data_IF_384045321822
#
_entry.id   IF_384045321822
#
_cell.length_a   1.000
_cell.length_b   1.000
_cell.length_c   1.000
_cell.angle_alpha   90.00
_cell.angle_beta   90.00
_cell.angle_gamma   90.00
#
_symmetry.space_group_name_H-M   'P 1'
#
loop_
_entity.id
_entity.type
_entity.pdbx_description
1 polymer ?
#
# COMPACT_ATOMS: atom_id res chain seq x y z
N UNK A 1 -7.33 8.62 3.87
CA UNK A 1 -7.90 9.79 4.26
C UNK A 1 -9.42 10.03 4.11
N UNK A 2 -9.96 9.50 2.92
CA UNK A 2 -11.26 10.06 3.16
C UNK A 2 -12.30 9.16 4.22
N UNK A 3 -11.87 7.94 4.19
CA UNK A 3 -12.41 7.13 5.35
C UNK A 3 -11.96 7.80 6.78
N UNK A 4 -10.88 8.38 6.77
CA UNK A 4 -10.99 9.07 8.05
C UNK A 4 -11.69 10.06 8.51
N UNK A 5 -11.70 11.13 7.05
CA UNK A 5 -12.71 12.21 7.05
C UNK A 5 -14.21 11.68 7.81
N UNK A 6 -14.45 10.79 6.71
CA UNK A 6 -16.13 9.72 7.54
C UNK A 6 -16.14 9.46 8.67
N UNK A 7 -14.94 9.44 9.40
CA UNK A 7 -14.45 8.49 10.73
C UNK A 7 -15.03 9.55 12.07
N UNK A 8 -14.01 10.49 11.41
CA UNK A 8 -14.43 11.88 12.54
C UNK A 8 -15.72 12.86 12.24
N UNK A 9 -16.45 12.48 10.83
CA UNK A 9 -17.48 13.28 10.55
C UNK A 9 -18.45 13.77 11.87
N UNK A 10 -18.94 15.04 11.99
CA UNK A 10 -19.68 15.71 13.25
C UNK A 10 -18.93 15.89 13.91
N UNK A 11 -17.53 15.25 14.65
CA UNK A 11 -16.63 15.60 15.92
C UNK A 11 -15.77 16.07 15.87
N UNK A 12 -15.26 16.89 16.80
CA UNK A 12 -13.31 17.20 16.74
C UNK A 12 -12.51 15.69 16.80
N UNK A 13 -11.76 16.04 16.04
CA UNK A 13 -10.74 15.35 15.70
C UNK A 13 -9.54 15.75 14.45
N UNK A 14 -8.59 15.04 14.92
CA UNK A 14 -7.28 15.07 13.57
C UNK A 14 -7.05 14.17 12.75
N UNK A 15 -6.46 14.53 11.57
CA UNK A 15 -6.49 13.56 10.78
C UNK A 15 -4.64 13.77 10.81
N UNK A 16 -3.49 13.10 11.04
CA UNK A 16 -2.31 12.81 10.79
C UNK A 16 -2.10 12.12 9.72
N UNK A 17 -0.65 12.91 8.46
CA UNK A 17 -0.15 12.10 7.29
C UNK A 17 1.04 11.90 8.20
N UNK A 18 1.84 11.22 7.90
CA UNK A 18 3.51 10.94 8.55
C UNK A 18 4.29 9.91 7.03
N UNK A 19 5.49 10.33 6.68
CA UNK A 19 6.22 9.84 5.73
C UNK A 19 7.55 9.67 6.00
N UNK A 20 8.20 8.72 6.39
CA UNK A 20 9.05 8.02 7.03
C UNK A 20 9.82 7.20 5.77
N UNK A 21 11.31 7.31 6.01
CA UNK A 21 12.43 6.93 5.11
C UNK A 21 12.92 5.72 5.82
N UNK A 22 12.85 4.33 5.76
CA UNK A 22 13.25 3.35 6.17
C UNK A 22 14.17 2.29 5.00
N UNK A 23 15.58 2.30 5.22
CA UNK A 23 16.64 1.25 4.03
C UNK A 23 16.10 1.53 2.98
N UNK A 24 15.49 0.97 2.16
CA UNK A 24 15.13 1.03 0.82
C UNK A 24 13.59 0.92 0.38
N UNK A 25 12.49 1.80 1.43
CA UNK A 25 10.96 1.87 1.75
C UNK A 25 10.74 3.10 2.16
N UNK A 26 9.49 3.42 1.87
CA UNK A 26 8.62 4.67 1.40
C UNK A 26 7.72 4.38 3.14
N UNK A 27 7.88 4.25 4.41
CA UNK A 27 6.49 4.41 5.10
C UNK A 27 5.66 5.31 4.81
N UNK A 28 4.31 5.12 5.44
CA UNK A 28 3.37 6.18 4.98
C UNK A 28 2.35 5.72 5.73
N UNK A 29 2.08 6.80 7.09
CA UNK A 29 1.23 6.34 8.19
C UNK A 29 0.01 7.73 7.82
N UNK A 30 -1.16 7.13 7.70
CA UNK A 30 -2.59 7.99 7.97
C UNK A 30 -2.96 7.69 9.58
N UNK A 31 -2.97 8.78 10.33
CA UNK A 31 -3.46 8.05 12.10
C UNK A 31 -4.81 8.79 12.04
N UNK A 32 -5.81 9.07 12.37
CA UNK A 32 -6.97 9.26 13.26
C UNK A 32 -7.73 9.22 14.12
N UNK A 33 -8.10 9.89 14.69
CA UNK A 33 -8.69 10.03 16.29
C UNK A 33 -10.27 10.05 15.99
N UNK A 34 -10.90 8.86 15.05
CA UNK A 34 -12.54 8.43 15.48
C UNK A 34 -12.47 7.29 15.99
N UNK A 35 -13.58 7.02 15.54
CA UNK A 35 -14.30 6.19 16.80
C UNK A 35 -13.47 4.77 17.30
N UNK A 36 -12.55 4.70 15.80
CA UNK A 36 -11.48 2.53 15.66
C UNK A 36 -12.92 2.38 14.92
N UNK A 37 -12.25 1.00 14.72
CA UNK A 37 -12.42 -0.25 14.01
C UNK A 37 -12.51 -1.23 15.15
N UNK A 38 -13.97 -2.11 15.11
CA UNK A 38 -14.17 -3.28 15.66
C UNK A 38 -12.79 -4.74 15.67
N UNK A 39 -12.17 -4.76 16.75
CA UNK A 39 -11.21 -6.03 16.39
C UNK A 39 -11.80 -6.98 15.64
N UNK A 40 -12.53 -7.99 15.69
CA UNK A 40 -13.72 -8.28 14.39
C UNK A 40 -13.61 -7.81 13.22
N UNK A 41 -13.51 -6.73 12.60
CA UNK A 41 -13.89 -6.31 11.64
C UNK A 41 -12.85 -6.06 11.20
N UNK A 42 -11.57 -5.91 11.54
CA UNK A 42 -10.06 -5.46 11.33
C UNK A 42 -9.54 -6.68 10.02
N UNK A 43 -10.01 -7.92 10.23
CA UNK A 43 -9.34 -8.97 9.14
C UNK A 43 -10.62 -8.65 7.99
N UNK A 44 -11.33 -8.15 8.01
CA UNK A 44 -12.89 -7.89 7.37
C UNK A 44 -12.35 -6.75 6.12
N UNK A 45 -12.07 -5.61 6.58
CA UNK A 45 -11.94 -4.19 6.07
C UNK A 45 -11.58 -4.20 4.88
N UNK A 46 -10.10 -5.37 4.13
CA UNK A 46 -10.18 -5.07 3.16
C UNK A 46 -10.53 -5.85 1.91
N UNK A 47 -11.91 -6.68 2.43
CA UNK A 47 -12.48 -7.05 1.38
C UNK A 47 -13.59 -6.56 0.50
N UNK A 48 -13.65 -7.00 -0.37
CA UNK A 48 -14.47 -6.98 -0.84
C UNK A 48 -15.21 -6.05 -1.04
N UNK A 49 -17.12 -5.48 -1.01
CA UNK A 49 -18.11 -6.91 -0.11
C UNK A 49 -17.94 -5.53 1.09
N UNK A 50 -17.12 -5.34 2.13
CA UNK A 50 -17.11 -4.83 3.28
C UNK A 50 -17.52 -3.54 3.29
N UNK A 51 -18.56 -3.15 4.21
CA UNK A 51 -18.99 -1.79 5.02
C UNK A 51 -19.73 -2.04 5.81
N UNK A 52 -19.92 -0.55 7.05
CA UNK A 52 -20.07 -0.97 8.03
C UNK A 52 -20.85 0.21 8.05
N UNK A 53 -21.98 0.72 8.21
CA UNK A 53 -22.47 1.93 8.66
C UNK A 53 -22.60 3.22 7.24
N UNK A 54 -21.88 3.38 6.54
CA UNK A 54 -21.57 4.25 5.22
C UNK A 54 -22.85 3.94 4.23
N UNK A 55 -23.81 4.97 4.44
CA UNK A 55 -24.81 5.31 3.45
C UNK A 55 -24.57 4.83 1.64
N UNK A 56 -23.52 5.49 1.63
CA UNK A 56 -22.67 5.17 0.28
C UNK A 56 -21.51 4.82 0.20
N UNK A 57 -21.44 4.11 0.91
CA UNK A 57 -20.22 3.45 0.83
C UNK A 57 -19.86 1.89 0.08
N UNK A 58 -19.08 2.30 -0.72
CA UNK A 58 -19.02 0.56 -1.83
C UNK A 58 -18.58 -0.16 -1.48
N UNK A 59 -17.63 -0.47 -0.12
CA UNK A 59 -16.48 -1.57 0.31
C UNK A 59 -15.25 -1.39 -0.56
N UNK A 60 -15.49 -1.23 -1.60
CA UNK A 60 -14.14 -1.54 -3.11
C UNK A 60 -12.86 -0.63 -2.55
N UNK A 61 -12.98 0.58 -1.67
CA UNK A 61 -12.15 1.57 -1.38
C UNK A 61 -10.79 1.08 -0.81
N UNK A 62 -10.69 0.11 0.36
CA UNK A 62 -10.03 -0.08 1.25
C UNK A 62 -9.37 -1.56 0.20
N UNK A 63 -10.15 -2.54 -0.25
CA UNK A 63 -9.67 -3.19 -1.06
C UNK A 63 -8.97 -3.26 -2.30
N UNK A 64 -9.38 -1.85 -3.34
CA UNK A 64 -8.84 -1.53 -4.22
C UNK A 64 -7.09 -1.01 -3.56
N UNK A 65 -6.91 -0.54 -2.42
CA UNK A 65 -5.82 0.54 -1.81
C UNK A 65 -4.88 -1.01 -1.36
N UNK A 66 -5.01 -2.20 -0.84
CA UNK A 66 -4.69 -3.30 -0.70
C UNK A 66 -3.95 -3.46 -2.09
N UNK A 67 -4.86 -4.13 -3.23
CA UNK A 67 -4.65 -4.37 -4.72
C UNK A 67 -3.25 -3.35 -4.99
N UNK A 68 -3.29 -2.25 -4.69
CA UNK A 68 -2.56 -0.97 -5.55
C UNK A 68 -1.17 -1.15 -5.02
N UNK A 69 -1.51 -1.22 -4.04
CA UNK A 69 -0.13 -1.70 -2.72
C UNK A 69 0.87 -2.55 -2.84
N UNK A 70 -0.29 -3.95 -2.66
CA UNK A 70 0.68 -5.13 -3.27
C UNK A 70 0.98 -5.18 -4.58
N UNK A 71 0.21 -4.19 -5.80
CA UNK A 71 0.68 -4.41 -7.33
C UNK A 71 2.24 -3.79 -7.20
N UNK A 72 2.56 -2.81 -6.47
CA UNK A 72 3.71 -2.35 -6.33
C UNK A 72 4.99 -2.63 -5.53
N UNK A 73 4.84 -4.05 -4.84
CA UNK A 73 5.36 -4.94 -3.92
C UNK A 73 5.19 -4.45 -2.45
N UNK A 74 4.70 -3.46 -2.44
CA UNK A 74 4.34 -3.14 -1.01
C UNK A 74 3.57 -4.09 0.12
N UNK A 75 3.04 -3.35 1.34
CA UNK A 75 2.45 -3.92 2.21
C UNK A 75 1.50 -2.41 2.80
N UNK A 76 0.60 -3.16 3.21
CA UNK A 76 -0.42 -1.90 4.14
C UNK A 76 -0.97 -3.08 5.33
N UNK A 77 -1.00 -2.52 6.59
CA UNK A 77 -1.22 -2.39 7.55
C UNK A 77 -2.36 -1.83 8.35
N UNK A 78 -3.14 -2.37 9.61
CA UNK A 78 -4.06 -1.30 10.11
C UNK A 78 -3.97 -1.66 11.89
N UNK A 79 -3.57 -0.88 12.49
CA UNK A 79 -3.41 -0.83 13.74
C UNK A 79 -5.07 -0.16 14.48
N UNK A 80 -6.04 -0.28 15.04
CA UNK A 80 -7.41 0.70 15.59
C UNK A 80 -7.50 0.04 16.50
N UNK A 81 -7.95 1.26 18.19
CA UNK A 81 -9.12 0.80 18.84
C UNK A 81 -10.40 1.72 19.04
N UNK A 82 -10.80 1.33 19.71
CA UNK A 82 -12.91 1.98 19.63
C UNK A 82 -12.17 3.01 21.00
N UNK A 83 -12.73 3.86 20.07
CA UNK A 83 -13.15 5.20 21.08
C UNK A 83 -11.35 6.25 21.20
N UNK A 84 -10.35 5.61 20.37
CA UNK A 84 -9.05 5.96 20.01
C UNK A 84 -8.86 6.36 19.00
N UNK A 85 -9.03 5.64 17.75
CA UNK A 85 -8.84 6.37 16.81
C UNK A 85 -8.25 4.95 15.47
N UNK A 86 -7.58 5.40 14.63
CA UNK A 86 -7.74 4.24 13.66
C UNK A 86 -5.95 4.24 13.09
N UNK A 87 -4.88 3.92 12.65
CA UNK A 87 -3.80 4.06 11.38
C UNK A 87 -3.62 2.74 10.87
N UNK A 88 -3.25 3.37 9.31
CA UNK A 88 -2.91 2.62 8.53
C UNK A 88 -1.89 3.13 8.27
N UNK A 89 -1.08 1.88 8.18
CA UNK A 89 0.48 2.15 7.73
C UNK A 89 1.17 1.18 6.32
N UNK A 90 1.36 1.88 5.78
CA UNK A 90 1.58 1.58 3.93
C UNK A 90 3.27 2.06 3.97
N UNK A 91 3.28 0.86 3.18
CA UNK A 91 5.10 0.35 3.30
C UNK A 91 5.35 0.21 1.62
N UNK A 92 6.05 1.09 0.96
CA UNK A 92 6.20 0.71 -0.42
C UNK A 92 8.19 1.05 -0.71
N UNK A 93 8.43 -0.28 -1.86
CA UNK A 93 9.93 -0.36 -1.50
C UNK A 93 10.87 0.92 -2.71
N UNK A 94 11.60 0.97 -2.76
CA UNK A 94 12.22 2.36 -3.53
C UNK A 94 13.21 1.96 -4.61
N UNK A 95 12.49 1.90 -5.50
CA UNK A 95 13.14 0.92 -7.22
C UNK A 95 14.07 2.17 -6.84
N UNK A 96 15.84 1.55 -7.14
CA UNK A 96 16.25 2.32 -7.79
C UNK A 96 16.67 2.18 -8.73
N UNK A 97 15.97 3.41 -9.77
CA UNK A 97 15.95 3.45 -11.10
C UNK A 97 17.44 3.08 -11.72
N UNK A 98 18.17 4.21 -11.43
CA UNK A 98 19.77 3.85 -11.64
C UNK A 98 21.09 2.32 -11.58
N UNK A 99 19.81 1.91 -10.87
CA UNK A 99 20.70 0.40 -10.23
C UNK A 99 20.19 -0.98 -11.17
N UNK A 100 18.41 -0.82 -11.17
CA UNK A 100 17.72 -1.09 -12.26
C UNK A 100 18.24 -1.43 -13.46
N UNK A 101 18.52 -0.21 -13.79
CA UNK A 101 18.53 -0.27 -15.57
C UNK A 101 20.00 -0.77 -15.78
N UNK A 102 20.82 -0.96 -15.36
CA UNK A 102 22.19 -1.08 -15.12
C UNK A 102 22.31 -2.62 -15.57
N UNK A 103 21.32 -3.05 -14.64
CA UNK A 103 21.18 -4.78 -14.05
C UNK A 103 20.54 -5.03 -15.73
N UNK A 104 19.55 -4.73 -15.99
CA UNK A 104 18.64 -4.88 -16.92
C UNK A 104 19.26 -4.56 -18.63
N UNK A 105 20.14 -3.65 -18.62
CA UNK A 105 20.99 -3.50 -19.56
C UNK A 105 22.66 -4.68 -19.71
N UNK A 106 22.57 -4.88 -18.42
CA UNK A 106 23.85 -6.11 -18.26
C UNK A 106 22.99 -7.22 -19.00
N UNK A 107 21.96 -7.96 -18.38
CA UNK A 107 21.71 -9.09 -18.65
C UNK A 107 20.82 -8.92 -20.46
N UNK A 108 20.58 -7.81 -20.84
CA UNK A 108 20.71 -7.98 -22.41
C UNK A 108 21.67 -8.18 -23.38
N UNK A 109 22.73 -7.40 -22.65
CA UNK A 109 24.27 -7.50 -23.45
C UNK A 109 24.76 -9.22 -22.74
N UNK A 110 24.67 -10.02 -22.09
CA UNK A 110 24.02 -11.41 -21.86
C UNK A 110 23.77 -12.32 -23.07
N UNK A 111 22.57 -11.67 -23.04
CA UNK A 111 21.57 -12.74 -23.64
C UNK A 111 22.06 -12.58 -25.51
N UNK A 112 22.18 -11.57 -26.02
CA UNK A 112 22.49 -11.27 -27.26
C UNK A 112 23.98 -11.89 -27.54
N UNK A 113 24.59 -11.75 -26.53
CA UNK A 113 26.30 -12.65 -26.92
C UNK A 113 26.24 -14.70 -26.80
N UNK A 114 24.76 -14.48 -26.50
CA UNK A 114 24.42 -15.95 -26.14
C UNK A 114 23.93 -16.85 -27.70
N UNK A 115 22.68 -15.70 -28.14
CA UNK A 115 21.92 -15.40 -29.46
C UNK A 115 23.18 -15.97 -30.76
N UNK A 116 24.08 -14.68 -31.25
CA UNK A 116 25.05 -15.33 -31.74
C UNK A 116 26.33 -16.09 -32.10
N UNK A 117 26.02 -17.24 -30.74
CA UNK A 117 27.15 -18.52 -30.85
C UNK A 117 26.82 -19.32 -30.96
N UNK A 118 25.29 -19.21 -31.59
CA UNK A 118 24.58 -20.55 -31.90
C UNK A 118 23.84 -20.26 -33.70
N UNK A 119 23.70 -19.15 -33.69
CA UNK A 119 23.81 -19.08 -35.41
C UNK A 119 24.82 -19.12 -36.50
N UNK A 120 26.08 -18.82 -35.64
CA UNK A 120 27.74 -18.99 -36.18
C UNK A 120 28.13 -20.97 -35.74
N UNK A 121 27.61 -21.62 -35.90
CA UNK A 121 27.31 -23.21 -35.73
C UNK A 121 27.20 -24.18 -36.64
N UNK A 122 26.27 -23.79 -37.74
CA UNK A 122 25.50 -24.13 -38.58
C UNK A 122 26.51 -24.17 -40.18
#
# INVERSE_FOLDING_TARGET
>A
MQNSIQAIDGNAGTIQLETKLEDKSVLMMVSDTGPGILEEDIPKIFRADFTKGKKHGTGFGLAFCKQAIEAHGGKIQVKSKIGTGTTFTIVLPIKNIAADQKQIDQERVHASHAENNVENRI
#
